data_IF_683899912084
#
_entry.id   IF_683899912084
#
_cell.length_a   1.000
_cell.length_b   1.000
_cell.length_c   1.000
_cell.angle_alpha   90.00
_cell.angle_beta   90.00
_cell.angle_gamma   90.00
#
_symmetry.space_group_name_H-M   'P 1'
#
loop_
_entity.id
_entity.type
_entity.pdbx_description
1 polymer ?
#
# COMPACT_ATOMS: atom_id res chain seq x y z
N UNK A 1 17.26 12.05 6.97
CA UNK A 1 17.30 10.99 8.01
C UNK A 1 15.89 9.71 7.43
N UNK A 2 16.31 8.70 7.08
CA UNK A 2 15.49 7.93 6.85
C UNK A 2 14.67 6.90 7.98
N UNK A 3 13.37 7.37 7.51
CA UNK A 3 12.54 6.62 8.60
C UNK A 3 12.55 5.63 9.16
N UNK A 4 12.91 5.10 10.56
CA UNK A 4 13.33 4.14 11.05
C UNK A 4 12.33 2.73 10.67
N UNK A 5 11.44 3.64 10.41
CA UNK A 5 9.78 2.29 10.49
C UNK A 5 9.77 1.65 9.33
N UNK A 6 10.43 2.35 7.83
CA UNK A 6 10.50 2.72 6.64
C UNK A 6 11.65 1.50 6.43
N UNK A 7 12.88 1.91 6.88
CA UNK A 7 13.94 0.76 6.82
C UNK A 7 13.41 -0.67 7.95
N UNK A 8 13.18 -0.70 8.38
CA UNK A 8 12.56 -1.44 9.57
C UNK A 8 11.28 -2.54 8.55
N UNK A 9 10.73 -2.02 7.91
CA UNK A 9 9.29 -2.54 6.50
C UNK A 9 10.10 -3.12 5.28
N UNK A 10 11.07 -2.38 5.14
CA UNK A 10 11.97 -2.73 3.94
C UNK A 10 12.72 -4.22 4.05
N UNK A 11 13.36 -4.21 5.12
CA UNK A 11 13.68 -5.31 5.62
C UNK A 11 13.30 -6.89 5.96
N UNK A 12 12.00 -6.27 6.53
CA UNK A 12 11.00 -7.88 6.61
C UNK A 12 10.40 -8.07 5.16
N UNK A 13 10.08 -7.25 4.20
CA UNK A 13 9.84 -7.76 3.04
C UNK A 13 10.74 -8.55 2.11
N UNK A 14 12.24 -7.81 2.27
CA UNK A 14 13.52 -8.26 1.94
C UNK A 14 13.18 -9.43 2.19
N UNK A 15 13.41 -9.91 3.91
CA UNK A 15 13.66 -11.18 4.67
C UNK A 15 12.37 -12.09 4.41
N UNK A 16 11.57 -12.03 3.23
CA UNK A 16 10.44 -12.22 3.18
C UNK A 16 10.34 -13.35 1.44
N UNK A 17 11.25 -12.13 0.75
CA UNK A 17 12.19 -12.98 -0.12
C UNK A 17 11.51 -12.08 -1.46
N UNK A 18 10.69 -10.67 -1.19
CA UNK A 18 10.06 -9.59 -2.05
C UNK A 18 11.66 -9.42 -2.57
N UNK A 19 11.30 -8.85 -3.94
CA UNK A 19 12.41 -7.97 -4.55
C UNK A 19 12.06 -6.44 -4.80
N UNK A 20 13.75 -6.04 -5.07
CA UNK A 20 13.64 -4.58 -4.29
C UNK A 20 12.70 -3.57 -4.93
N UNK A 21 12.36 -4.36 -6.42
CA UNK A 21 11.26 -3.11 -7.37
C UNK A 21 10.28 -3.57 -6.48
N UNK A 22 9.43 -4.70 -6.39
CA UNK A 22 8.05 -5.10 -5.75
C UNK A 22 8.13 -4.12 -4.46
N UNK A 23 9.38 -3.88 -3.66
CA UNK A 23 8.88 -3.20 -2.34
C UNK A 23 8.67 -2.01 -2.69
N UNK A 24 9.60 -1.19 -4.10
CA UNK A 24 9.72 0.12 -4.50
C UNK A 24 8.33 0.23 -4.61
N UNK A 25 7.34 -0.19 -5.88
CA UNK A 25 6.25 0.12 -6.31
C UNK A 25 5.22 -0.16 -5.41
N UNK A 26 4.81 -1.66 -4.05
CA UNK A 26 4.09 -1.03 -3.19
C UNK A 26 3.98 0.00 -2.25
N UNK A 27 5.79 0.37 -1.67
CA UNK A 27 5.64 1.56 -1.06
C UNK A 27 5.43 2.81 -1.92
N UNK A 28 5.57 3.12 -2.89
CA UNK A 28 5.50 4.55 -3.84
C UNK A 28 3.42 4.48 -4.03
N UNK A 29 2.99 3.48 -3.65
CA UNK A 29 1.38 3.38 -4.04
C UNK A 29 1.00 3.42 -2.73
N UNK A 30 1.90 3.43 -1.31
CA UNK A 30 1.14 3.66 -0.40
C UNK A 30 1.74 5.39 -0.10
N UNK A 31 2.28 6.07 -0.68
CA UNK A 31 2.38 7.20 -0.80
C UNK A 31 3.79 8.01 -0.27
N UNK A 32 4.58 6.80 -0.12
CA UNK A 32 5.76 7.14 0.29
C UNK A 32 6.88 7.77 -0.85
N UNK A 33 7.47 8.82 -0.33
CA UNK A 33 8.56 9.44 -1.39
C UNK A 33 9.61 8.50 -2.10
N UNK A 34 10.12 8.74 -3.48
CA UNK A 34 10.89 8.14 -4.03
C UNK A 34 12.17 8.44 -3.51
N UNK A 35 12.64 9.67 -3.02
CA UNK A 35 13.29 10.11 -2.12
C UNK A 35 13.45 9.23 -0.93
N UNK A 36 12.73 9.12 -0.17
CA UNK A 36 12.92 8.47 1.11
C UNK A 36 13.03 6.90 1.06
N UNK A 37 12.61 5.97 -0.13
CA UNK A 37 12.66 5.26 -0.44
C UNK A 37 14.02 4.40 -1.12
N UNK A 38 14.67 5.72 -1.74
CA UNK A 38 16.02 5.28 -1.89
C UNK A 38 17.04 5.08 -1.11
N UNK A 39 16.89 6.91 0.28
CA UNK A 39 17.41 6.37 1.47
C UNK A 39 17.46 5.11 2.33
N UNK A 40 16.32 4.93 2.39
CA UNK A 40 16.37 3.64 3.10
C UNK A 40 17.14 2.47 2.19
N UNK A 41 16.59 2.46 1.14
CA UNK A 41 17.69 0.92 0.55
C UNK A 41 19.04 1.50 0.63
N UNK A 42 19.42 2.52 0.27
CA UNK A 42 20.78 2.49 0.78
C UNK A 42 21.08 2.50 2.16
N UNK A 43 20.63 3.15 3.16
CA UNK A 43 20.76 2.37 4.32
C UNK A 43 21.30 0.87 4.44
N UNK A 44 20.05 0.09 4.02
CA UNK A 44 19.91 -1.46 4.32
C UNK A 44 21.05 -2.05 3.84
N UNK A 45 21.79 -1.71 2.24
CA UNK A 45 22.72 -1.81 1.65
C UNK A 45 24.09 -1.68 2.18
N UNK A 46 24.61 -0.37 3.13
CA UNK A 46 25.61 -0.19 3.95
C UNK A 46 25.44 -1.01 5.30
N UNK A 47 24.48 -2.00 5.54
CA UNK A 47 24.47 -2.72 6.59
C UNK A 47 24.86 -4.30 5.77
N UNK A 48 25.88 -4.81 6.44
CA UNK A 48 25.68 -6.42 5.84
C UNK A 48 24.71 -7.65 6.22
N UNK A 49 23.96 -7.70 5.15
CA UNK A 49 22.91 -8.47 5.51
C UNK A 49 23.38 -9.95 5.51
N UNK A 50 23.66 -10.19 6.81
CA UNK A 50 24.24 -11.99 6.50
C UNK A 50 22.87 -12.72 5.59
N UNK A 51 23.92 -13.23 4.72
CA UNK A 51 22.91 -13.91 3.33
C UNK A 51 21.17 -15.07 4.18
N UNK A 52 20.49 -14.60 3.94
CA UNK A 52 19.51 -15.70 3.90
C UNK A 52 20.03 -16.50 3.16
N UNK A 53 19.86 -18.31 3.16
CA UNK A 53 19.98 -19.36 2.23
C UNK A 53 19.33 -19.09 0.97
N UNK A 54 20.50 -19.43 0.01
CA UNK A 54 20.22 -19.25 -1.62
C UNK A 54 18.72 -19.69 -1.64
N UNK A 55 17.69 -19.05 -1.56
CA UNK A 55 16.75 -20.11 -2.64
C UNK A 55 16.55 -19.59 -4.25
N UNK A 56 17.03 -20.88 -4.61
CA UNK A 56 17.30 -21.29 -6.41
C UNK A 56 16.32 -20.72 -6.98
N UNK A 57 16.31 -19.34 -7.15
CA UNK A 57 15.59 -18.95 -8.48
C UNK A 57 15.68 -20.22 -9.50
N UNK A 58 15.51 -20.70 -10.16
CA UNK A 58 15.19 -21.25 -11.21
C UNK A 58 14.12 -20.49 -12.19
N UNK A 59 15.37 -19.52 -13.13
CA UNK A 59 14.79 -18.95 -14.24
C UNK A 59 14.21 -20.02 -15.25
N UNK A 60 13.37 -20.26 -15.09
CA UNK A 60 12.92 -21.06 -16.94
C UNK A 60 11.21 -20.70 -17.01
N UNK A 61 11.36 -20.17 -18.28
CA UNK A 61 10.51 -19.90 -19.08
C UNK A 61 9.46 -19.25 -19.21
N UNK A 62 8.69 -18.35 -20.40
CA UNK A 62 7.86 -17.45 -20.76
C UNK A 62 6.83 -18.32 -21.47
N UNK A 63 6.22 -19.51 -20.13
CA UNK A 63 5.10 -20.03 -20.90
C UNK A 63 3.72 -19.73 -19.63
N UNK A 64 2.96 -19.01 -20.26
CA UNK A 64 1.60 -19.15 -20.42
C UNK A 64 0.62 -19.37 -18.70
N UNK A 65 0.46 -18.36 -17.91
CA UNK A 65 0.32 -17.94 -16.50
C UNK A 65 -1.64 -17.83 -17.31
N UNK A 66 -2.18 -18.66 -17.09
CA UNK A 66 -3.78 -19.03 -17.64
C UNK A 66 -4.13 -18.12 -16.69
N UNK A 67 -4.73 -16.88 -17.22
CA UNK A 67 -5.96 -15.67 -17.05
C UNK A 67 -6.89 -16.45 -15.69
N UNK A 68 -6.77 -17.65 -15.75
CA UNK A 68 -7.78 -18.24 -14.85
C UNK A 68 -7.55 -17.70 -13.28
N UNK A 69 -6.22 -17.63 -12.61
CA UNK A 69 -6.00 -17.22 -11.67
C UNK A 69 -6.09 -15.74 -11.11
N UNK A 70 -5.72 -15.03 -12.08
CA UNK A 70 -6.42 -13.45 -12.14
C UNK A 70 -7.69 -13.38 -11.83
N UNK A 71 -8.49 -13.96 -12.46
CA UNK A 71 -10.23 -14.23 -11.98
C UNK A 71 -10.53 -14.47 -10.68
N UNK A 72 -9.73 -15.30 -9.93
CA UNK A 72 -9.98 -15.39 -8.29
C UNK A 72 -9.60 -14.67 -7.24
N UNK A 73 -8.66 -13.66 -7.94
CA UNK A 73 -7.88 -12.79 -7.02
C UNK A 73 -8.51 -11.04 -7.05
N UNK A 74 -9.79 -11.21 -7.53
CA UNK A 74 -10.18 -9.98 -8.26
C UNK A 74 -11.76 -9.86 -7.27
N UNK A 75 -12.04 -11.35 -6.66
CA UNK A 75 -13.27 -11.50 -5.90
C UNK A 75 -13.51 -11.03 -4.65
N UNK A 76 -11.95 -10.81 -4.20
CA UNK A 76 -11.95 -10.40 -2.92
C UNK A 76 -11.90 -9.25 -2.49
N UNK A 77 -11.45 -7.84 -3.41
CA UNK A 77 -11.72 -6.53 -3.17
C UNK A 77 -13.13 -6.19 -3.14
N UNK A 78 -14.40 -6.67 -2.78
CA UNK A 78 -15.55 -6.03 -2.87
C UNK A 78 -15.65 -6.23 -1.19
N UNK A 79 -15.65 -5.18 -0.63
CA UNK A 79 -16.61 -5.08 0.44
C UNK A 79 -15.14 -4.74 1.98
N UNK A 80 -14.19 -4.59 1.93
CA UNK A 80 -14.30 -3.75 3.40
C UNK A 80 -14.29 -2.85 3.60
N UNK A 81 -15.21 -1.40 3.91
CA UNK A 81 -15.43 -0.42 3.99
C UNK A 81 -15.74 0.08 5.15
N UNK A 82 -14.41 0.34 5.59
CA UNK A 82 -13.89 0.49 6.70
C UNK A 82 -14.50 1.68 7.46
N UNK A 83 -14.85 0.92 8.66
CA UNK A 83 -16.05 1.81 9.81
C UNK A 83 -16.00 3.26 9.95
N UNK A 84 -14.89 3.87 9.17
CA UNK A 84 -14.13 5.32 9.58
C UNK A 84 -15.00 6.13 8.45
N UNK A 85 -15.17 5.45 7.09
CA UNK A 85 -15.51 5.49 6.16
C UNK A 85 -17.07 6.59 6.27
N UNK A 86 -17.70 5.38 6.81
CA UNK A 86 -19.32 5.48 6.93
C UNK A 86 -19.86 6.59 8.31
N UNK A 87 -18.75 6.94 9.07
CA UNK A 87 -18.82 8.26 10.03
C UNK A 87 -18.78 9.34 9.39
N UNK A 88 -17.46 9.78 8.13
CA UNK A 88 -17.41 10.55 7.32
C UNK A 88 -18.33 10.82 6.70
N UNK A 89 -18.83 9.76 5.67
CA UNK A 89 -19.98 9.86 4.97
C UNK A 89 -21.68 10.25 5.66
N UNK A 90 -21.53 10.02 7.11
CA UNK A 90 -22.86 10.90 7.71
C UNK A 90 -22.77 12.08 8.45
N UNK A 91 -21.17 12.65 8.46
CA UNK A 91 -21.04 13.44 9.52
C UNK A 91 -21.38 14.89 8.22
N UNK A 92 -20.52 14.59 6.62
CA UNK A 92 -20.71 15.20 5.70
C UNK A 92 -22.32 15.44 5.15
N UNK A 93 -23.12 14.41 5.27
CA UNK A 93 -24.89 14.31 5.04
C UNK A 93 -25.19 15.32 5.81
N UNK A 94 -25.05 14.88 7.52
CA UNK A 94 -25.43 16.18 8.37
C UNK A 94 -25.53 17.70 8.21
N UNK A 95 -23.86 17.59 7.81
CA UNK A 95 -23.52 19.35 7.54
C UNK A 95 -24.56 19.58 6.56
N UNK A 96 -24.59 19.24 5.28
CA UNK A 96 -25.26 19.80 4.05
C UNK A 96 -26.73 19.65 4.51
N UNK A 97 -27.46 19.00 5.65
CA UNK A 97 -28.82 18.86 5.80
C UNK A 97 -28.62 20.16 6.34
N UNK A 98 -27.99 20.89 7.87
CA UNK A 98 -28.07 21.83 8.74
C UNK A 98 -28.01 23.17 7.53
N UNK A 99 -27.14 22.99 6.57
CA UNK A 99 -26.98 24.22 5.56
C UNK A 99 -28.11 24.53 5.26
N UNK A 100 -28.79 23.46 4.37
CA UNK A 100 -29.79 23.25 3.65
C UNK A 100 -31.19 23.87 4.58
N UNK A 101 -31.23 23.64 5.43
CA UNK A 101 -31.92 24.52 6.93
C UNK A 101 -31.88 25.45 7.47
N UNK A 102 -30.92 25.88 7.38
CA UNK A 102 -30.48 27.77 7.34
C UNK A 102 -30.44 28.32 6.40
N UNK A 103 -30.32 28.07 5.27
CA UNK A 103 -31.09 28.35 3.76
C UNK A 103 -32.11 28.67 3.66
N UNK A 104 -33.02 28.05 4.05
CA UNK A 104 -34.93 27.73 4.33
C UNK A 104 -35.27 28.29 4.85
N UNK A 105 -34.36 28.93 6.36
CA UNK A 105 -34.80 29.80 7.07
C UNK A 105 -34.55 31.14 6.57
N UNK A 106 -33.50 31.65 5.90
CA UNK A 106 -32.55 32.33 5.58
C UNK A 106 -34.21 33.13 4.36
N UNK A 107 -34.62 32.50 3.95
CA UNK A 107 -35.59 33.02 2.58
C UNK A 107 -36.83 32.30 3.24
N UNK A 108 -37.78 31.97 4.07
CA UNK A 108 -38.85 32.45 4.72
C UNK A 108 -38.77 33.49 5.11
#
# INVERSE_FOLDING_TARGET
MADQQLVSFIRDYLSRGYSEEQIFVNLSNTGWSEKDLKEAFKEIRTMPVEPAPPVIVGSSSPQAVSISVLAAALKRRRMEVEPEVLWIACALLGVVCIFAAIAFLLWT
#
